data_IF_706240284828
#
_entry.id   IF_706240284828
#
_cell.length_a   1.000
_cell.length_b   1.000
_cell.length_c   1.000
_cell.angle_alpha   90.00
_cell.angle_beta   90.00
_cell.angle_gamma   90.00
#
_symmetry.space_group_name_H-M   'P 1'
#
loop_
_entity.id
_entity.type
_entity.pdbx_description
1 polymer ?
#
# COMPACT_ATOMS: atom_id res chain seq x y z
N UNK A 1 5.18 0.70 -35.00
CA UNK A 1 5.34 -0.07 -33.41
C UNK A 1 6.55 -0.78 -33.21
N UNK A 2 7.14 -0.28 -31.98
CA UNK A 2 8.56 -1.03 -31.69
C UNK A 2 8.68 -2.52 -31.92
N UNK A 3 9.55 -2.68 -32.02
CA UNK A 3 9.81 -3.93 -32.20
C UNK A 3 9.75 -5.04 -30.65
N UNK A 4 9.96 -4.85 -29.75
CA UNK A 4 9.69 -5.42 -28.25
C UNK A 4 8.24 -5.23 -28.17
N UNK A 5 6.92 -4.21 -28.72
CA UNK A 5 5.92 -4.53 -27.84
C UNK A 5 5.41 -5.47 -29.24
N UNK A 6 5.92 -5.95 -30.63
CA UNK A 6 5.20 -6.64 -31.10
C UNK A 6 5.49 -7.91 -30.74
N UNK A 7 6.58 -8.05 -30.29
CA UNK A 7 7.44 -9.81 -29.99
C UNK A 7 6.14 -9.70 -28.57
N UNK A 8 5.95 -8.90 -27.50
CA UNK A 8 5.76 -8.93 -26.07
C UNK A 8 3.88 -9.17 -26.89
N UNK A 9 3.34 -8.63 -27.52
CA UNK A 9 1.84 -8.84 -28.08
C UNK A 9 1.80 -10.67 -28.56
N UNK A 10 2.75 -11.47 -28.73
CA UNK A 10 2.72 -12.27 -29.38
C UNK A 10 2.61 -13.35 -28.43
N UNK A 11 2.98 -12.91 -27.22
CA UNK A 11 3.53 -14.18 -26.26
C UNK A 11 2.22 -14.92 -25.70
N UNK A 12 0.81 -14.09 -26.21
CA UNK A 12 -0.27 -14.80 -25.69
C UNK A 12 -0.88 -15.24 -27.07
N UNK A 13 -0.28 -15.17 -28.30
CA UNK A 13 -0.45 -16.26 -29.04
C UNK A 13 -0.28 -18.04 -28.74
N UNK A 14 -0.47 -18.83 -29.43
CA UNK A 14 -0.42 -19.91 -28.50
C UNK A 14 0.90 -20.65 -30.22
N UNK A 15 1.09 -21.78 -29.96
CA UNK A 15 1.96 -22.79 -31.14
C UNK A 15 0.45 -23.99 -31.54
N UNK A 16 0.94 -24.30 -32.38
CA UNK A 16 -0.07 -25.51 -33.25
C UNK A 16 -0.16 -26.49 -32.09
N UNK A 17 0.60 -26.79 -30.88
CA UNK A 17 -0.17 -27.31 -29.91
C UNK A 17 -0.57 -27.24 -28.74
N UNK A 18 -1.19 -25.59 -28.75
CA UNK A 18 -1.59 -25.07 -27.96
C UNK A 18 -0.64 -24.42 -26.83
N UNK A 19 0.57 -24.45 -26.57
CA UNK A 19 1.37 -23.48 -25.88
C UNK A 19 1.58 -22.09 -26.53
N UNK A 20 1.68 -21.76 -24.85
CA UNK A 20 2.09 -20.46 -25.21
C UNK A 20 3.47 -19.83 -25.25
N UNK A 21 3.42 -18.90 -26.81
CA UNK A 21 4.94 -18.47 -27.06
C UNK A 21 5.84 -17.62 -26.02
N UNK A 22 6.06 -18.45 -25.27
CA UNK A 22 6.60 -17.83 -24.09
C UNK A 22 8.83 -17.32 -24.49
N UNK A 23 9.25 -17.75 -25.70
CA UNK A 23 10.16 -17.59 -26.01
C UNK A 23 10.41 -16.42 -26.37
N UNK A 24 8.61 -15.55 -27.03
CA UNK A 24 9.07 -14.15 -27.60
C UNK A 24 9.57 -13.08 -26.63
N UNK A 25 9.02 -13.80 -25.28
CA UNK A 25 9.29 -12.81 -24.13
C UNK A 25 10.73 -12.53 -24.17
N UNK A 26 11.36 -13.52 -23.76
CA UNK A 26 13.02 -13.32 -23.80
C UNK A 26 13.43 -12.50 -25.52
N UNK A 27 13.29 -12.63 -26.46
CA UNK A 27 13.39 -12.12 -27.68
C UNK A 27 12.85 -10.46 -27.61
N UNK A 28 12.10 -10.05 -26.92
CA UNK A 28 11.36 -8.71 -26.15
C UNK A 28 11.94 -8.06 -25.79
N UNK A 29 12.93 -8.20 -24.64
CA UNK A 29 13.56 -8.15 -23.71
C UNK A 29 14.90 -7.74 -24.62
N UNK A 30 15.40 -8.82 -25.49
CA UNK A 30 16.56 -8.41 -26.38
C UNK A 30 15.94 -7.34 -26.59
N UNK A 31 15.18 -6.73 -27.79
CA UNK A 31 15.26 -5.58 -28.53
C UNK A 31 14.72 -4.28 -27.69
N UNK A 32 14.34 -4.92 -26.43
CA UNK A 32 14.05 -3.14 -25.66
C UNK A 32 15.25 -3.27 -24.83
N UNK A 33 16.55 -3.88 -25.11
CA UNK A 33 17.82 -3.60 -24.54
C UNK A 33 18.55 -2.63 -25.66
N UNK A 34 18.38 -3.62 -26.67
CA UNK A 34 19.03 -2.95 -27.63
C UNK A 34 18.63 -1.92 -28.32
N UNK A 35 17.67 -1.71 -28.54
CA UNK A 35 16.48 -0.54 -29.49
C UNK A 35 16.29 0.02 -28.48
N UNK A 36 16.37 -0.05 -27.08
CA UNK A 36 15.60 1.42 -26.08
C UNK A 36 17.03 1.44 -25.22
N UNK A 37 17.20 0.60 -23.86
CA UNK A 37 17.85 1.06 -23.35
C UNK A 37 19.14 1.28 -23.23
N UNK A 38 19.81 1.01 -24.11
CA UNK A 38 21.47 0.99 -24.25
C UNK A 38 21.27 2.07 -24.71
N UNK A 39 20.53 2.46 -26.10
CA UNK A 39 20.91 3.51 -26.80
C UNK A 39 20.28 4.65 -25.89
N UNK A 40 19.51 4.84 -24.82
CA UNK A 40 19.65 6.01 -24.13
C UNK A 40 20.00 5.89 -22.78
N UNK A 41 21.06 5.10 -22.13
CA UNK A 41 22.25 4.60 -21.27
C UNK A 41 23.88 5.83 -21.45
N UNK A 42 23.74 6.21 -19.92
CA UNK A 42 24.86 6.91 -20.66
C UNK A 42 26.06 6.04 -19.93
N UNK A 43 27.14 6.30 -20.78
CA UNK A 43 28.17 5.86 -20.26
C UNK A 43 28.96 6.33 -19.73
N UNK A 44 29.90 5.50 -19.07
CA UNK A 44 31.06 6.34 -18.17
C UNK A 44 32.35 5.52 -18.61
N UNK A 45 33.01 5.59 -18.05
CA UNK A 45 34.86 5.10 -18.74
C UNK A 45 35.05 4.14 -17.27
N UNK A 46 34.58 4.46 -16.24
CA UNK A 46 35.33 3.64 -15.24
C UNK A 46 33.44 4.21 -14.33
N UNK A 47 34.12 2.87 -12.57
CA UNK A 47 32.64 3.42 -11.65
C UNK A 47 33.54 4.52 -11.04
N UNK A 48 34.24 4.84 -11.13
CA UNK A 48 34.81 6.29 -9.96
C UNK A 48 34.10 7.34 -10.89
N UNK A 49 34.48 7.40 -11.90
CA UNK A 49 33.70 8.80 -12.95
C UNK A 49 32.04 8.71 -12.95
N UNK A 50 31.62 7.43 -12.66
CA UNK A 50 30.27 7.45 -12.45
C UNK A 50 29.83 7.83 -11.68
N UNK A 51 30.46 7.33 -10.22
CA UNK A 51 30.22 7.60 -8.82
C UNK A 51 30.44 8.90 -8.70
N UNK A 52 31.55 9.62 -8.58
CA UNK A 52 31.76 10.94 -8.89
C UNK A 52 30.85 11.57 -9.61
N UNK A 53 29.86 11.68 -11.13
CA UNK A 53 29.37 11.90 -11.51
C UNK A 53 28.12 12.06 -10.82
N UNK A 54 27.37 11.31 -10.24
CA UNK A 54 26.46 11.03 -9.60
C UNK A 54 25.73 11.47 -8.54
N UNK A 55 27.13 11.57 -7.11
CA UNK A 55 26.89 12.72 -6.68
C UNK A 55 27.36 13.71 -6.46
N UNK A 56 27.96 14.59 -7.58
CA UNK A 56 28.16 16.17 -7.52
C UNK A 56 27.51 16.41 -8.81
N UNK A 57 26.04 15.68 -9.10
CA UNK A 57 24.96 16.09 -9.67
C UNK A 57 23.77 15.81 -8.81
N UNK A 58 23.85 15.61 -7.54
CA UNK A 58 23.02 14.87 -6.18
C UNK A 58 22.08 14.40 -6.83
N UNK A 59 22.74 13.03 -7.18
CA UNK A 59 21.75 12.12 -7.91
C UNK A 59 22.04 10.47 -6.61
N UNK A 60 23.16 10.85 -5.98
CA UNK A 60 23.59 10.30 -5.06
C UNK A 60 23.82 10.15 -4.09
N UNK A 61 23.43 10.00 -2.66
CA UNK A 61 24.16 10.50 -1.22
C UNK A 61 25.61 10.15 -1.33
N UNK A 62 26.91 11.11 -0.74
CA UNK A 62 27.72 10.85 -0.61
C UNK A 62 27.52 9.63 0.57
N UNK A 63 27.13 10.39 1.43
CA UNK A 63 27.19 9.64 2.67
C UNK A 63 26.73 8.51 3.03
N UNK A 64 26.53 7.57 1.99
CA UNK A 64 26.12 6.59 1.94
C UNK A 64 27.56 5.69 1.16
N UNK A 65 28.75 6.35 0.87
CA UNK A 65 29.86 5.98 0.41
C UNK A 65 30.44 6.00 1.10
N UNK A 66 30.74 7.41 1.87
CA UNK A 66 31.82 6.79 3.16
C UNK A 66 31.27 6.47 4.25
N UNK A 67 30.58 5.02 4.09
CA UNK A 67 30.56 4.02 4.99
C UNK A 67 31.73 3.25 4.78
N UNK A 68 31.74 2.91 3.75
CA UNK A 68 32.79 1.67 2.78
C UNK A 68 33.95 2.94 2.29
N UNK A 69 35.18 1.92 2.45
CA UNK A 69 36.28 1.81 1.80
C UNK A 69 36.06 1.74 -0.01
N UNK A 70 36.51 2.45 -0.56
CA UNK A 70 36.25 2.45 -2.07
C UNK A 70 36.81 1.16 -3.17
N UNK A 71 37.92 0.52 -2.39
CA UNK A 71 37.95 -0.93 -2.48
C UNK A 71 36.83 -1.78 -2.30
N UNK A 72 36.26 -1.70 -1.29
CA UNK A 72 34.64 -2.43 -1.14
C UNK A 72 33.76 -1.92 -1.96
N UNK A 73 33.33 -0.77 -2.34
CA UNK A 73 32.63 -0.20 -3.41
C UNK A 73 33.11 -0.91 -4.45
N UNK A 74 34.25 -0.79 -4.64
CA UNK A 74 34.51 -1.35 -6.00
C UNK A 74 34.28 -3.17 -6.57
N UNK A 75 34.51 -3.74 -5.54
CA UNK A 75 34.16 -4.95 -5.14
C UNK A 75 32.74 -5.78 -4.88
N UNK A 76 31.60 -4.70 -4.33
CA UNK A 76 30.62 -4.68 -4.38
C UNK A 76 29.82 -4.99 -6.18
N UNK A 77 30.17 -3.89 -6.63
CA UNK A 77 29.66 -3.87 -8.07
C UNK A 77 30.46 -5.06 -8.92
N UNK A 78 31.57 -4.85 -8.94
CA UNK A 78 32.18 -6.10 -9.31
C UNK A 78 31.47 -7.54 -9.34
N UNK A 79 30.94 -7.77 -7.88
CA UNK A 79 30.25 -8.97 -7.39
C UNK A 79 29.24 -8.66 -8.09
N UNK A 80 27.71 -7.66 -7.99
CA UNK A 80 26.69 -7.93 -8.42
C UNK A 80 27.20 -8.07 -10.08
N UNK A 81 27.96 -7.37 -10.57
CA UNK A 81 27.62 -7.69 -12.38
C UNK A 81 28.14 -9.21 -12.52
N UNK A 82 29.07 -9.94 -11.75
CA UNK A 82 29.41 -11.29 -11.31
C UNK A 82 27.80 -12.19 -12.04
N UNK A 83 27.13 -11.95 -11.57
CA UNK A 83 25.92 -12.71 -11.19
C UNK A 83 24.89 -12.60 -13.14
N UNK A 84 25.31 -11.74 -13.68
CA UNK A 84 25.08 -11.48 -14.97
C UNK A 84 23.79 -11.34 -15.50
N UNK A 85 22.85 -10.72 -14.61
CA UNK A 85 21.49 -10.95 -14.16
C UNK A 85 20.50 -10.47 -15.29
N UNK A 86 19.57 -11.34 -15.93
CA UNK A 86 18.63 -10.66 -16.90
C UNK A 86 17.21 -11.20 -16.49
N UNK A 87 16.46 -10.14 -17.15
CA UNK A 87 15.24 -10.44 -16.80
C UNK A 87 14.57 -11.43 -17.66
N UNK A 88 13.56 -11.72 -16.59
CA UNK A 88 12.91 -13.17 -17.18
C UNK A 88 11.86 -12.20 -18.36
N UNK A 89 11.15 -11.26 -18.15
CA UNK A 89 10.10 -10.72 -19.52
C UNK A 89 10.26 -9.11 -19.13
N UNK A 90 9.96 -9.04 -20.99
CA UNK A 90 9.55 -7.61 -20.82
C UNK A 90 9.19 -6.67 -19.82
N UNK A 91 7.45 -7.41 -19.59
CA UNK A 91 6.99 -6.50 -18.13
C UNK A 91 7.93 -6.21 -17.01
N UNK A 92 8.72 -7.17 -16.75
CA UNK A 92 9.67 -6.96 -15.52
C UNK A 92 10.65 -5.76 -15.99
N UNK A 93 11.72 -5.98 -16.90
CA UNK A 93 12.71 -5.22 -17.35
C UNK A 93 11.59 -3.65 -18.11
N UNK A 94 11.06 -3.40 -18.20
CA UNK A 94 9.91 -2.08 -18.49
C UNK A 94 9.80 -1.91 -17.03
N UNK A 95 9.05 -2.41 -16.20
CA UNK A 95 8.71 -1.94 -14.98
C UNK A 95 10.04 -1.10 -14.19
N UNK A 96 10.63 -2.01 -14.09
CA UNK A 96 12.14 -1.41 -13.78
C UNK A 96 12.70 -0.40 -13.95
N UNK A 97 13.17 -0.24 -15.65
CA UNK A 97 13.53 1.17 -16.25
C UNK A 97 12.54 2.36 -16.28
N UNK A 98 11.21 1.83 -16.08
CA UNK A 98 10.22 3.15 -16.18
C UNK A 98 10.45 3.59 -14.86
N UNK A 99 10.27 2.92 -13.60
CA UNK A 99 9.97 3.05 -12.44
C UNK A 99 10.97 3.60 -11.50
N UNK A 100 11.83 2.44 -11.64
CA UNK A 100 13.12 2.68 -10.51
C UNK A 100 14.77 2.68 -10.67
N UNK A 101 14.78 2.38 -11.95
CA UNK A 101 16.27 3.36 -12.57
C UNK A 101 16.67 4.57 -12.31
N UNK A 102 16.99 5.06 -12.10
CA UNK A 102 17.77 6.19 -11.91
C UNK A 102 17.75 6.51 -13.69
N UNK A 103 17.35 8.15 -14.02
CA UNK A 103 17.21 8.56 -14.84
C UNK A 103 17.51 10.22 -14.72
N UNK A 104 18.31 10.74 -15.46
CA UNK A 104 18.41 12.51 -15.54
C UNK A 104 17.31 12.98 -15.35
N UNK A 105 17.21 14.78 -15.08
CA UNK A 105 15.95 15.48 -14.38
C UNK A 105 15.01 15.59 -15.57
N UNK A 106 15.75 15.13 -16.77
CA UNK A 106 14.50 15.81 -18.24
C UNK A 106 14.22 14.05 -18.75
N UNK A 107 14.13 12.93 -17.35
CA UNK A 107 13.89 11.73 -17.52
C UNK A 107 14.19 10.93 -19.10
N UNK A 108 15.38 11.54 -19.75
CA UNK A 108 15.38 10.90 -21.09
C UNK A 108 17.10 9.84 -21.48
N UNK A 109 17.45 9.86 -20.00
CA UNK A 109 18.69 9.52 -20.27
C UNK A 109 18.81 8.41 -18.61
N UNK A 110 19.10 7.06 -19.21
CA UNK A 110 19.45 6.67 -17.84
C UNK A 110 20.37 6.01 -17.27
N UNK A 111 21.00 6.35 -15.88
CA UNK A 111 22.28 6.48 -15.11
C UNK A 111 22.63 5.28 -14.44
N UNK A 112 20.91 4.36 -14.12
CA UNK A 112 21.39 2.96 -13.39
C UNK A 112 21.11 1.75 -14.20
N UNK A 113 21.82 0.72 -14.00
CA UNK A 113 21.33 -0.81 -14.46
C UNK A 113 20.98 -1.39 -13.21
N UNK A 114 20.13 -2.49 -13.34
CA UNK A 114 19.70 -3.39 -12.44
C UNK A 114 20.62 -3.51 -11.17
N UNK A 115 21.93 -3.87 -11.74
CA UNK A 115 22.88 -4.15 -10.68
C UNK A 115 23.46 -3.27 -9.89
N UNK A 116 23.56 -1.91 -10.52
CA UNK A 116 23.89 -0.66 -10.04
C UNK A 116 22.83 -0.41 -8.76
N UNK A 117 21.85 -0.69 -8.95
CA UNK A 117 20.17 -0.58 -8.03
C UNK A 117 20.60 -1.44 -6.73
N UNK A 118 20.78 -2.18 -7.34
CA UNK A 118 20.90 -3.45 -6.25
C UNK A 118 22.09 -3.14 -4.99
N UNK A 119 23.24 -3.16 -5.46
CA UNK A 119 24.31 -2.55 -5.21
C UNK A 119 24.04 -1.07 -3.89
N UNK A 120 23.56 -0.60 -4.67
CA UNK A 120 22.87 0.91 -3.61
C UNK A 120 22.15 0.41 -2.36
N UNK A 121 20.78 -0.70 -2.66
CA UNK A 121 20.16 -0.71 -2.14
C UNK A 121 20.69 -1.63 -0.95
N UNK A 122 21.75 -2.51 -1.40
CA UNK A 122 22.63 -3.50 -0.13
C UNK A 122 23.24 -2.78 0.83
N UNK A 123 24.09 -1.94 -0.27
CA UNK A 123 24.90 -0.61 1.15
C UNK A 123 23.86 -0.21 1.65
N UNK A 124 23.08 0.54 1.76
CA UNK A 124 22.10 1.14 2.30
C UNK A 124 21.63 0.56 3.40
N UNK A 125 20.78 -1.10 3.18
CA UNK A 125 20.78 -1.67 3.88
C UNK A 125 21.63 -2.39 4.89
N UNK A 126 22.84 -2.39 4.57
CA UNK A 126 23.98 -2.83 5.51
C UNK A 126 24.68 -2.32 6.21
N UNK A 127 23.93 -0.28 6.01
CA UNK A 127 24.60 0.69 6.85
C UNK A 127 25.93 0.35 7.34
N UNK A 128 26.88 0.64 6.45
CA UNK A 128 28.63 0.09 6.64
C UNK A 128 29.56 -1.16 7.18
N UNK A 129 28.29 -2.38 6.73
CA UNK A 129 28.55 -3.87 7.17
C UNK A 129 28.78 -4.47 5.65
N UNK A 130 30.34 -4.53 5.57
CA UNK A 130 30.45 -5.25 4.12
C UNK A 130 29.99 -6.66 4.34
N UNK A 131 30.10 -7.38 5.39
CA UNK A 131 29.44 -8.73 4.80
C UNK A 131 28.01 -8.75 4.78
N UNK A 132 27.34 -7.87 5.33
CA UNK A 132 25.59 -8.02 4.91
C UNK A 132 25.53 -7.57 3.68
N UNK A 133 26.25 -6.39 2.94
CA UNK A 133 26.32 -5.78 1.75
C UNK A 133 26.30 -7.51 1.03
N UNK A 134 27.06 -8.17 0.87
CA UNK A 134 27.15 -9.31 0.02
C UNK A 134 26.23 -10.17 0.83
N UNK A 135 25.71 -10.93 1.48
CA UNK A 135 24.50 -11.15 1.84
C UNK A 135 22.61 -10.72 1.64
N UNK A 136 23.23 -9.23 1.30
CA UNK A 136 22.09 -8.46 0.43
C UNK A 136 22.22 -8.77 -0.61
N UNK A 137 22.89 -8.90 -1.54
CA UNK A 137 23.61 -8.93 -2.79
C UNK A 137 22.82 -10.22 -3.63
N UNK A 138 23.33 -11.24 -2.80
CA UNK A 138 23.36 -12.50 -3.32
C UNK A 138 21.87 -12.60 -3.22
N UNK A 139 20.95 -12.10 -1.77
CA UNK A 139 19.61 -12.32 -2.00
C UNK A 139 18.67 -11.46 -2.97
N UNK A 140 18.96 -10.33 -3.20
CA UNK A 140 18.55 -9.61 -4.15
C UNK A 140 18.91 -10.06 -5.87
N UNK A 141 20.06 -10.16 -6.28
CA UNK A 141 20.41 -10.11 -7.50
C UNK A 141 19.78 -11.64 -7.68
N UNK A 142 19.97 -12.92 -6.79
CA UNK A 142 18.96 -14.08 -7.07
C UNK A 142 17.64 -14.05 -6.83
N UNK A 143 17.16 -12.79 -6.87
CA UNK A 143 15.51 -12.55 -6.25
C UNK A 143 15.34 -13.51 -5.20
N UNK A 144 15.80 -13.63 -4.54
CA UNK A 144 15.23 -14.57 -3.05
C UNK A 144 14.12 -13.66 -2.30
N UNK A 145 14.12 -12.27 -2.11
CA UNK A 145 13.40 -11.76 -2.24
C UNK A 145 13.22 -10.16 -2.93
N UNK A 146 12.17 -9.18 -2.90
CA UNK A 146 12.38 -8.30 -3.74
C UNK A 146 11.92 -7.03 -2.70
N UNK A 147 12.65 -5.90 -2.38
CA UNK A 147 12.31 -4.99 -1.53
C UNK A 147 11.35 -4.19 -1.89
N UNK A 148 10.57 -3.34 -0.84
CA UNK A 148 9.34 -2.88 -1.38
C UNK A 148 9.73 -1.54 -1.99
N UNK A 149 8.98 -1.12 -2.96
CA UNK A 149 9.09 -0.22 -3.80
C UNK A 149 9.61 1.03 -3.34
N UNK A 150 9.48 1.85 -2.52
CA UNK A 150 10.08 2.61 -1.67
C UNK A 150 11.54 2.34 -1.58
N UNK A 151 11.99 1.74 -0.71
CA UNK A 151 13.38 0.96 -0.76
C UNK A 151 14.13 0.91 -1.99
N UNK A 152 13.38 0.31 -2.60
CA UNK A 152 14.59 0.28 -4.23
C UNK A 152 13.75 1.34 -5.13
N UNK A 153 13.45 2.25 -4.56
CA UNK A 153 13.20 3.50 -5.47
C UNK A 153 14.23 4.30 -4.91
N UNK A 154 14.78 5.05 -3.44
CA UNK A 154 14.83 5.99 -2.62
C UNK A 154 16.33 5.64 -2.09
N UNK A 155 16.74 4.17 -1.85
CA UNK A 155 17.61 3.91 -1.03
C UNK A 155 19.39 4.64 -1.78
N UNK A 156 20.05 5.01 -1.30
CA UNK A 156 21.24 5.74 -2.05
C UNK A 156 21.04 7.07 -2.21
N UNK A 157 19.66 7.64 -2.79
CA UNK A 157 19.50 9.23 -3.27
C UNK A 157 19.54 10.26 -2.28
N UNK A 158 20.01 11.54 -3.17
CA UNK A 158 19.96 12.29 -2.57
C UNK A 158 18.71 13.14 -2.33
N UNK A 159 17.90 13.10 -3.84
CA UNK A 159 16.55 13.61 -3.29
C UNK A 159 15.92 12.37 -3.62
N UNK A 160 15.72 12.19 -2.66
CA UNK A 160 14.99 10.91 -2.29
C UNK A 160 13.53 10.74 -1.26
N UNK A 161 12.81 10.07 -1.36
CA UNK A 161 11.42 9.85 -0.04
C UNK A 161 11.86 8.96 0.84
N UNK A 162 10.70 8.89 1.80
CA UNK A 162 11.05 7.33 2.71
C UNK A 162 10.83 6.08 1.95
N UNK A 163 11.54 5.38 3.00
CA UNK A 163 11.94 3.66 2.71
C UNK A 163 10.45 2.88 3.24
N UNK A 164 9.37 3.23 3.76
CA UNK A 164 8.90 2.77 4.13
C UNK A 164 7.81 2.80 3.60
N UNK A 165 6.78 1.81 2.83
CA UNK A 165 5.94 2.11 2.04
C UNK A 165 4.30 2.13 2.27
N UNK A 166 3.83 2.02 3.27
CA UNK A 166 2.44 2.05 4.00
C UNK A 166 2.28 2.48 5.22
N UNK A 167 1.46 3.27 5.59
CA UNK A 167 1.43 3.85 6.65
C UNK A 167 0.07 3.44 7.48
N UNK A 168 -0.66 3.83 8.77
CA UNK A 168 -1.92 3.54 9.32
C UNK A 168 -2.41 4.69 10.00
N UNK A 169 -3.55 4.87 9.89
CA UNK A 169 -4.25 5.96 10.77
C UNK A 169 -5.56 5.41 11.39
N UNK A 170 -5.74 5.54 12.32
CA UNK A 170 -6.66 6.09 12.96
C UNK A 170 -7.52 7.45 12.81
N UNK A 171 -8.93 7.49 12.19
CA UNK A 171 -9.35 8.46 12.78
C UNK A 171 -10.30 8.69 13.78
N UNK A 172 -9.96 9.70 14.98
CA UNK A 172 -10.67 10.15 16.12
C UNK A 172 -11.87 10.52 15.77
N UNK A 173 -13.28 10.92 16.14
CA UNK A 173 -14.59 11.24 15.54
C UNK A 173 -14.67 12.55 16.27
N UNK A 174 -13.84 13.25 16.14
CA UNK A 174 -14.04 14.78 16.62
C UNK A 174 -13.43 16.04 15.55
N UNK A 175 -13.96 17.17 15.31
CA UNK A 175 -13.32 17.93 14.19
C UNK A 175 -11.81 18.18 14.31
N UNK A 176 -11.05 18.29 15.68
CA UNK A 176 -9.90 18.05 15.47
C UNK A 176 -8.89 16.34 15.18
N UNK A 177 -9.86 15.56 15.28
CA UNK A 177 -9.38 14.31 15.30
C UNK A 177 -9.42 14.23 13.45
N UNK A 178 -10.18 14.36 12.86
CA UNK A 178 -10.69 14.54 11.61
C UNK A 178 -9.43 15.30 10.94
N UNK A 179 -9.75 16.75 11.59
CA UNK A 179 -8.13 18.15 10.77
C UNK A 179 -7.01 16.96 10.76
N UNK A 180 -6.84 16.32 12.19
CA UNK A 180 -5.34 15.77 12.34
C UNK A 180 -5.07 14.50 11.35
N UNK A 181 -6.46 13.89 10.97
CA UNK A 181 -5.86 12.67 10.35
C UNK A 181 -5.77 12.77 8.99
N UNK A 182 -6.38 13.88 8.35
CA UNK A 182 -6.53 14.83 6.95
C UNK A 182 -4.88 15.29 7.11
N UNK A 183 -4.30 16.03 7.77
CA UNK A 183 -3.76 16.55 7.53
C UNK A 183 -1.72 15.55 7.65
N UNK A 184 -2.20 14.40 8.69
CA UNK A 184 -1.27 13.36 8.50
C UNK A 184 -1.06 12.41 7.11
N UNK A 185 -2.53 12.27 6.93
CA UNK A 185 -2.77 12.04 5.60
C UNK A 185 -1.92 12.24 4.44
N UNK A 186 -2.28 13.65 4.83
CA UNK A 186 -1.19 14.19 3.32
C UNK A 186 0.25 14.77 3.71
N UNK A 187 1.03 14.56 4.83
CA UNK A 187 2.38 14.48 4.96
C UNK A 187 2.64 12.78 4.30
N UNK A 188 2.08 11.84 4.66
CA UNK A 188 2.31 10.37 4.86
C UNK A 188 2.59 10.12 3.01
N UNK A 189 1.09 10.61 2.16
CA UNK A 189 1.41 10.67 0.97
C UNK A 189 2.39 11.26 0.05
N UNK A 190 2.50 12.39 0.65
CA UNK A 190 3.76 13.57 0.26
C UNK A 190 5.12 12.80 0.26
N UNK A 191 5.18 11.88 1.05
CA UNK A 191 7.06 11.43 1.52
C UNK A 191 6.62 9.87 0.25
N UNK A 192 5.68 9.68 0.06
CA UNK A 192 5.50 8.62 -0.57
C UNK A 192 4.83 7.21 -0.22
N UNK A 193 4.18 7.08 0.90
CA UNK A 193 3.32 6.40 0.97
C UNK A 193 2.19 5.98 1.22
N UNK A 194 1.66 4.91 0.95
CA UNK A 194 0.42 4.37 0.54
C UNK A 194 -0.42 4.63 2.70
N UNK A 195 -1.55 4.80 2.39
CA UNK A 195 -2.19 5.36 3.92
C UNK A 195 -2.74 4.29 3.95
N UNK A 196 -3.47 3.79 5.26
CA UNK A 196 -4.63 3.02 5.62
C UNK A 196 -5.35 3.92 6.66
N UNK A 197 -6.61 4.19 6.40
CA UNK A 197 -7.10 5.23 7.38
C UNK A 197 -8.35 4.31 7.74
N UNK A 198 -8.47 3.82 9.24
CA UNK A 198 -10.04 3.50 9.70
C UNK A 198 -10.94 4.62 9.80
N UNK A 199 -12.08 4.40 9.60
CA UNK A 199 -12.79 5.15 9.69
C UNK A 199 -14.18 4.60 10.84
N UNK A 200 -13.90 3.28 11.09
CA UNK A 200 -14.87 2.73 12.28
C UNK A 200 -15.49 3.50 13.54
N UNK A 201 -14.44 4.25 13.91
CA UNK A 201 -14.76 4.98 15.36
C UNK A 201 -15.58 6.84 14.80
N UNK A 202 -15.76 6.61 13.40
CA UNK A 202 -16.61 8.01 13.12
C UNK A 202 -17.96 7.45 13.45
N UNK A 203 -19.06 8.12 14.05
CA UNK A 203 -20.10 8.32 14.08
C UNK A 203 -20.98 8.63 13.16
N UNK A 204 -21.73 7.29 13.28
CA UNK A 204 -23.01 6.89 12.36
C UNK A 204 -23.84 8.33 11.65
N UNK A 205 -24.33 8.15 10.08
CA UNK A 205 -25.24 9.52 10.12
C UNK A 205 -26.63 9.19 10.84
N UNK A 206 -27.08 10.41 11.17
CA UNK A 206 -27.87 10.29 12.05
C UNK A 206 -27.81 10.34 13.68
N UNK A 207 -26.23 10.40 14.18
CA UNK A 207 -26.03 9.94 15.46
C UNK A 207 -25.89 11.15 16.14
N UNK A 208 -25.80 11.92 17.56
CA UNK A 208 -25.95 13.08 17.71
C UNK A 208 -24.75 13.78 18.08
N UNK A 209 -24.93 15.45 17.52
CA UNK A 209 -23.53 16.06 18.06
C UNK A 209 -23.81 17.08 18.66
N UNK A 210 -23.40 17.00 20.06
CA UNK A 210 -23.63 18.46 21.10
C UNK A 210 -24.98 18.79 21.51
N UNK A 211 -25.85 17.17 21.43
CA UNK A 211 -26.98 17.35 21.95
C UNK A 211 -27.95 17.29 20.61
N UNK A 212 -27.71 17.81 19.25
CA UNK A 212 -28.52 17.57 18.59
C UNK A 212 -28.89 16.48 17.89
N UNK A 213 -29.95 15.68 17.59
CA UNK A 213 -30.29 14.47 16.94
C UNK A 213 -30.30 14.84 15.53
N UNK A 214 -30.15 13.99 14.85
CA UNK A 214 -29.60 13.67 13.73
C UNK A 214 -28.66 14.64 12.79
N UNK A 215 -27.95 15.19 13.53
CA UNK A 215 -26.95 16.17 13.17
C UNK A 215 -26.21 15.60 12.22
N UNK A 216 -25.53 14.16 12.42
CA UNK A 216 -24.15 13.49 12.01
C UNK A 216 -24.67 12.94 10.78
N UNK A 217 -23.16 13.40 9.60
CA UNK A 217 -23.38 12.98 8.38
C UNK A 217 -22.73 11.33 7.63
N UNK A 218 -22.09 10.94 9.19
CA UNK A 218 -21.49 9.34 8.98
C UNK A 218 -20.28 10.00 7.84
N UNK A 219 -19.88 8.40 7.89
CA UNK A 219 -18.44 8.06 7.25
C UNK A 219 -18.70 9.00 5.95
N UNK A 220 -18.82 8.90 5.15
CA UNK A 220 -18.99 9.33 3.63
C UNK A 220 -18.19 10.65 3.51
N UNK A 221 -18.72 11.82 4.38
CA UNK A 221 -17.81 13.13 4.11
C UNK A 221 -16.13 13.15 4.72
N UNK A 222 -16.06 11.84 5.32
CA UNK A 222 -14.51 11.91 5.65
C UNK A 222 -13.92 11.53 4.39
N UNK A 223 -14.69 10.47 4.51
CA UNK A 223 -13.73 9.67 2.86
C UNK A 223 -13.86 10.43 1.70
N UNK A 224 -14.38 11.16 1.62
CA UNK A 224 -14.33 12.38 0.53
C UNK A 224 -13.09 13.26 0.48
N UNK A 225 -13.27 14.08 1.90
CA UNK A 225 -12.02 14.61 2.17
C UNK A 225 -10.78 13.74 2.33
N UNK A 226 -10.90 12.87 2.52
CA UNK A 226 -9.66 11.28 2.10
C UNK A 226 -8.99 11.17 0.73
N UNK A 227 -9.87 11.05 0.06
CA UNK A 227 -10.21 11.19 -1.58
C UNK A 227 -9.20 12.55 -2.06
N UNK A 228 -9.66 13.41 -1.67
CA UNK A 228 -8.95 15.00 -2.22
C UNK A 228 -7.82 15.52 -1.50
N UNK A 229 -7.66 14.77 -0.40
CA UNK A 229 -6.16 14.89 0.30
C UNK A 229 -5.59 14.35 -0.75
N UNK A 230 -5.48 12.83 -0.97
CA UNK A 230 -4.49 12.04 -1.20
C UNK A 230 -4.52 12.28 -2.89
N UNK A 231 -5.72 12.83 -3.81
CA UNK A 231 -5.77 13.54 -5.23
C UNK A 231 -4.76 14.55 -5.23
N UNK A 232 -4.35 15.76 -4.14
CA UNK A 232 -3.80 16.65 -3.84
C UNK A 232 -2.32 16.33 -3.81
N UNK A 233 -2.15 15.69 -2.61
CA UNK A 233 -0.95 15.53 -2.20
C UNK A 233 0.08 14.54 -2.85
N UNK A 234 0.75 14.15 -3.29
CA UNK A 234 1.83 13.09 -4.17
C UNK A 234 3.03 13.25 -3.98
N UNK A 235 3.71 12.51 -4.24
CA UNK A 235 5.51 12.17 -4.63
C UNK A 235 5.78 12.86 -5.78
N UNK A 236 5.73 14.19 -6.08
CA UNK A 236 6.50 14.91 -6.61
C UNK A 236 6.25 14.08 -8.50
N UNK A 237 4.76 13.59 -8.90
CA UNK A 237 4.78 12.62 -9.73
C UNK A 237 5.54 11.71 -10.22
N UNK A 238 6.84 11.34 -8.97
CA UNK A 238 6.85 9.93 -9.05
C UNK A 238 6.44 8.67 -8.72
N UNK A 239 4.84 8.81 -7.21
CA UNK A 239 4.52 8.17 -7.26
C UNK A 239 2.96 8.80 -6.76
N UNK A 240 1.74 8.78 -7.73
CA UNK A 240 0.65 8.95 -7.30
C UNK A 240 -0.25 8.90 -5.61
N UNK A 241 -0.62 10.30 -4.97
CA UNK A 241 -1.03 9.91 -3.72
C UNK A 241 -2.16 8.74 -3.69
N UNK A 242 -2.10 7.58 -2.62
CA UNK A 242 -2.25 6.71 -2.62
C UNK A 242 -3.25 6.10 -1.22
N UNK A 243 -4.44 5.85 -1.03
CA UNK A 243 -5.04 5.80 0.47
C UNK A 243 -6.28 4.71 0.13
N UNK A 244 -6.23 4.07 1.24
CA UNK A 244 -7.43 2.95 1.66
C UNK A 244 -8.58 3.59 2.61
N UNK A 245 -9.50 3.64 2.69
CA UNK A 245 -10.51 3.94 3.73
C UNK A 245 -11.48 2.53 4.28
N UNK A 246 -11.24 2.08 5.81
CA UNK A 246 -11.23 0.81 5.91
C UNK A 246 -12.80 0.95 7.47
N UNK A 247 -13.78 0.08 7.06
CA UNK A 247 -14.83 0.44 7.84
C UNK A 247 -15.20 -1.04 8.23
N UNK A 248 -15.87 -1.26 9.93
CA UNK A 248 -16.09 -2.59 10.41
C UNK A 248 -17.58 -2.85 9.30
N UNK A 249 -17.76 -4.02 8.54
CA UNK A 249 -18.84 -4.76 9.14
C UNK A 249 -19.92 -4.52 9.98
N UNK A 250 -19.69 -3.81 11.34
CA UNK A 250 -20.28 -3.92 12.67
C UNK A 250 -20.49 -2.62 12.92
N UNK A 251 -20.29 -1.64 11.22
CA UNK A 251 -20.70 -0.07 11.62
C UNK A 251 -22.19 -0.01 10.80
N UNK A 252 -23.06 1.21 11.49
CA UNK A 252 -24.23 0.90 10.97
C UNK A 252 -24.40 1.91 9.91
N UNK A 253 -23.33 2.70 9.30
CA UNK A 253 -23.14 3.00 7.66
C UNK A 253 -22.61 1.86 6.79
N UNK A 254 -22.16 0.69 7.27
CA UNK A 254 -21.57 -0.09 6.38
C UNK A 254 -22.24 -0.09 4.73
N UNK A 255 -23.56 -0.43 4.61
CA UNK A 255 -24.26 -0.78 3.11
C UNK A 255 -24.06 0.84 2.38
N UNK A 256 -23.96 1.92 3.23
CA UNK A 256 -23.76 3.41 2.47
C UNK A 256 -22.27 3.65 2.15
N UNK A 257 -21.34 3.11 2.65
CA UNK A 257 -20.26 3.00 2.29
C UNK A 257 -19.61 1.82 1.20
N UNK A 258 -20.40 0.83 0.99
CA UNK A 258 -20.16 -0.49 0.16
C UNK A 258 -20.36 0.65 -1.13
N UNK A 259 -21.76 1.16 -0.97
CA UNK A 259 -22.88 1.80 -2.12
C UNK A 259 -21.85 2.91 -3.10
N UNK A 260 -20.52 3.56 -2.15
CA UNK A 260 -19.57 4.20 -2.89
C UNK A 260 -19.09 3.91 -4.02
N UNK A 261 -18.94 2.67 -4.22
CA UNK A 261 -17.99 1.48 -5.58
C UNK A 261 -19.32 1.10 -6.16
N UNK A 262 -20.60 1.33 -6.16
CA UNK A 262 -21.69 0.84 -7.27
C UNK A 262 -21.53 1.64 -8.45
N UNK A 263 -21.96 0.78 -9.66
CA UNK A 263 -21.73 1.51 -10.95
C UNK A 263 -22.79 2.94 -10.88
N UNK A 264 -24.25 2.36 -10.02
CA UNK A 264 -25.22 3.00 -10.23
C UNK A 264 -25.60 4.79 -8.97
N UNK A 265 -24.00 4.91 -8.46
CA UNK A 265 -24.24 5.80 -6.86
C UNK A 265 -24.47 6.92 -7.60
N UNK A 266 -25.08 7.92 -6.65
CA UNK A 266 -24.78 8.84 -6.74
C UNK A 266 -23.49 9.79 -7.14
N UNK A 267 -22.78 10.80 -8.13
CA UNK A 267 -22.03 10.93 -7.78
C UNK A 267 -21.12 12.02 -6.86
N UNK A 268 -22.38 12.58 -6.16
CA UNK A 268 -22.00 13.27 -5.03
C UNK A 268 -21.18 12.30 -3.98
N UNK A 269 -21.67 11.42 -3.63
CA UNK A 269 -21.24 9.99 -2.75
C UNK A 269 -20.41 9.06 -3.23
N UNK A 270 -20.11 8.93 -4.49
CA UNK A 270 -18.55 8.62 -5.14
C UNK A 270 -17.55 8.28 -4.97
N UNK A 271 -17.09 7.72 -4.41
CA UNK A 271 -15.33 7.39 -4.35
C UNK A 271 -14.88 6.87 -5.24
N UNK A 272 -14.30 7.64 -6.10
CA UNK A 272 -13.42 7.14 -7.95
C UNK A 272 -11.65 6.86 -7.30
N UNK A 273 -10.92 7.14 -6.68
CA UNK A 273 -9.90 7.03 -6.66
C UNK A 273 -9.51 6.25 -5.09
N UNK A 274 -9.84 6.62 -4.36
CA UNK A 274 -9.79 6.35 -2.88
C UNK A 274 -10.44 5.14 -2.78
N UNK A 275 -9.43 3.62 -2.33
CA UNK A 275 -9.93 2.49 -2.26
C UNK A 275 -10.81 2.34 -1.16
N UNK A 276 -11.68 1.36 -0.84
CA UNK A 276 -12.29 1.11 -0.03
C UNK A 276 -12.20 -0.52 0.61
N UNK A 277 -11.95 0.03 2.15
CA UNK A 277 -12.19 -2.01 2.65
C UNK A 277 -12.79 -1.94 3.90
N UNK A 278 -13.15 -3.62 3.85
CA UNK A 278 -14.04 -3.87 5.12
C UNK A 278 -13.55 -4.64 6.15
N UNK A 279 -13.74 -4.43 7.31
CA UNK A 279 -13.09 -5.50 8.37
C UNK A 279 -14.44 -6.18 9.12
N UNK A 280 -13.81 -7.59 8.43
CA UNK A 280 -14.64 -8.30 9.11
C UNK A 280 -14.37 -9.30 9.85
N UNK A 281 -15.20 -9.15 11.24
CA UNK A 281 -15.01 -10.24 12.53
C UNK A 281 -15.76 -11.52 12.35
N UNK A 282 -15.39 -12.47 12.75
CA UNK A 282 -15.77 -13.85 12.59
C UNK A 282 -17.00 -13.88 12.74
N UNK A 283 -17.76 -13.23 14.18
CA UNK A 283 -19.08 -13.40 13.86
C UNK A 283 -20.08 -13.27 12.80
N UNK A 284 -19.75 -11.87 11.84
CA UNK A 284 -20.72 -11.90 10.43
C UNK A 284 -20.37 -12.80 9.61
N UNK A 285 -19.52 -14.15 9.33
CA UNK A 285 -19.62 -15.04 8.43
C UNK A 285 -20.10 -16.76 9.67
N UNK A 286 -20.21 -16.04 10.93
CA UNK A 286 -20.87 -17.25 11.39
C UNK A 286 -22.38 -16.97 11.37
N UNK A 287 -22.86 -16.23 11.44
CA UNK A 287 -24.22 -15.82 11.29
C UNK A 287 -24.53 -15.68 9.84
N UNK A 288 -24.01 -15.78 8.69
CA UNK A 288 -24.07 -15.84 7.06
C UNK A 288 -24.42 -17.38 6.85
N UNK A 289 -23.13 -17.96 7.55
CA UNK A 289 -23.40 -19.56 7.42
C UNK A 289 -24.06 -20.28 8.36
N UNK A 290 -24.90 -19.60 9.19
CA UNK A 290 -26.13 -19.72 10.30
C UNK A 290 -27.38 -19.46 9.01
N UNK A 291 -27.69 -18.66 8.52
CA UNK A 291 -28.42 -18.19 7.41
C UNK A 291 -29.09 -16.80 8.75
N UNK A 292 -28.17 -16.31 9.71
CA UNK A 292 -28.87 -15.57 10.89
C UNK A 292 -28.49 -13.94 10.32
N UNK A 293 -29.26 -13.31 11.21
CA UNK A 293 -29.01 -11.90 11.08
C UNK A 293 -27.61 -11.96 12.27
N UNK A 294 -26.96 -10.57 11.71
CA UNK A 294 -26.34 -9.88 12.76
C UNK A 294 -26.16 -8.42 13.07
N UNK A 295 -25.59 -7.68 14.15
CA UNK A 295 -26.17 -6.20 14.14
C UNK A 295 -24.55 -5.56 13.94
N UNK A 296 -25.29 -4.46 13.31
CA UNK A 296 -24.18 -3.08 12.97
C UNK A 296 -24.34 -2.20 14.05
N UNK A 297 -23.81 -1.76 14.99
CA UNK A 297 -23.56 -0.47 15.69
C UNK A 297 -23.22 0.72 15.40
N UNK A 298 -23.93 1.50 16.18
CA UNK A 298 -23.66 3.06 16.16
C UNK A 298 -22.48 3.61 16.90
N UNK A 299 -21.11 4.34 16.44
CA UNK A 299 -20.07 3.67 17.55
C UNK A 299 -20.56 5.06 18.20
N UNK A 300 -20.99 6.02 18.08
CA UNK A 300 -20.85 7.49 19.61
C UNK A 300 -21.87 7.07 20.28
N UNK A 301 -22.66 6.34 19.80
CA UNK A 301 -23.59 5.49 20.79
C UNK A 301 -22.69 4.27 21.69
N UNK A 302 -22.29 3.40 20.93
CA UNK A 302 -21.64 2.39 21.93
C UNK A 302 -20.18 3.00 22.75
N UNK A 303 -19.39 3.91 22.57
CA UNK A 303 -18.55 4.87 23.16
C UNK A 303 -18.73 5.56 24.48
N UNK A 304 -20.48 6.27 24.37
CA UNK A 304 -20.97 6.73 25.34
C UNK A 304 -21.62 5.74 26.58
N UNK A 305 -22.11 4.42 25.98
CA UNK A 305 -22.20 3.65 26.86
C UNK A 305 -21.28 2.60 27.31
N UNK A 306 -20.45 2.27 27.04
CA UNK A 306 -19.54 1.18 27.04
C UNK A 306 -18.02 2.07 27.74
N UNK A 307 -17.94 3.05 26.98
CA UNK A 307 -16.60 3.81 27.34
C UNK A 307 -15.42 3.55 26.50
N UNK A 308 -15.72 2.86 25.68
CA UNK A 308 -14.81 2.31 24.38
C UNK A 308 -15.25 2.79 23.30
N UNK A 309 -14.35 2.84 22.15
CA UNK A 309 -14.22 3.52 21.19
C UNK A 309 -14.79 1.91 20.32
N UNK A 310 -15.86 1.67 18.96
CA UNK A 310 -16.08 0.14 18.48
C UNK A 310 -14.91 -0.49 18.01
N UNK A 311 -13.72 0.47 17.56
CA UNK A 311 -12.25 -0.20 16.83
C UNK A 311 -11.46 -1.25 18.29
N UNK A 312 -12.01 -0.43 19.87
CA UNK A 312 -11.38 -1.60 20.69
C UNK A 312 -11.92 -2.33 20.87
N UNK A 313 -13.19 -3.13 20.51
CA UNK A 313 -14.06 -3.66 21.31
C UNK A 313 -13.92 -4.85 21.04
N UNK A 314 -13.18 -6.01 21.73
CA UNK A 314 -13.03 -7.25 21.03
C UNK A 314 -14.66 -8.01 20.59
N UNK A 315 -15.10 -8.07 19.31
CA UNK A 315 -15.86 -8.95 19.13
C UNK A 315 -16.24 -10.21 19.38
N UNK A 316 -15.41 -10.99 19.56
CA UNK A 316 -14.97 -12.69 19.57
C UNK A 316 -15.27 -12.45 20.52
N UNK A 317 -15.49 -11.80 21.88
CA UNK A 317 -15.65 -12.17 23.09
C UNK A 317 -17.29 -10.91 23.96
N UNK A 318 -16.97 -9.84 23.17
CA UNK A 318 -18.08 -9.02 23.86
C UNK A 318 -19.28 -8.75 22.84
N UNK A 319 -19.21 -9.19 21.86
CA UNK A 319 -20.44 -8.76 20.58
C UNK A 319 -21.61 -9.14 20.90
N UNK A 320 -21.96 -10.55 21.93
CA UNK A 320 -23.65 -10.67 22.67
C UNK A 320 -23.74 -9.50 23.96
N UNK A 321 -22.66 -9.62 24.44
CA UNK A 321 -23.12 -8.29 25.80
C UNK A 321 -23.81 -7.47 25.38
N UNK A 322 -23.15 -6.95 23.73
CA UNK A 322 -23.63 -5.24 23.26
C UNK A 322 -24.26 -5.58 22.91
N UNK A 323 -24.99 -6.82 22.00
CA UNK A 323 -26.53 -7.07 21.46
C UNK A 323 -27.43 -7.30 22.69
N UNK A 324 -26.92 -7.72 23.70
CA UNK A 324 -28.35 -7.84 24.81
C UNK A 324 -28.08 -6.44 25.67
N UNK A 325 -27.37 -5.71 25.36
CA UNK A 325 -27.69 -4.03 25.69
C UNK A 325 -28.79 -3.33 25.38
N UNK A 326 -29.43 -2.93 26.01
CA UNK A 326 -31.18 -2.42 25.94
C UNK A 326 -30.54 -0.89 25.44
N UNK A 327 -29.58 -0.39 25.77
CA UNK A 327 -29.10 1.74 25.83
C UNK A 327 -27.92 1.25 24.70
N UNK A 328 -27.75 -0.18 24.01
CA UNK A 328 -26.61 0.37 22.26
C UNK A 328 -27.72 0.55 21.20
N UNK A 329 -27.64 0.95 20.67
CA UNK A 329 -28.46 1.45 19.70
C UNK A 329 -27.71 0.44 18.62
N UNK A 330 -28.65 -0.32 17.39
CA UNK A 330 -27.83 -0.91 16.87
C UNK A 330 -28.97 -1.16 15.30
N UNK A 331 -28.23 -1.83 14.47
CA UNK A 331 -29.44 -1.92 13.23
C UNK A 331 -29.06 -3.66 12.80
N UNK A 332 -30.54 -4.49 12.70
CA UNK A 332 -30.35 -5.54 12.27
C UNK A 332 -29.82 -5.72 10.62
N UNK A 333 -29.02 -6.61 10.46
CA UNK A 333 -28.50 -6.83 8.93
C UNK A 333 -28.71 -8.17 8.60
N UNK A 334 -29.28 -8.49 7.41
CA UNK A 334 -29.33 -10.24 7.16
C UNK A 334 -27.89 -10.26 6.56
N UNK A 335 -26.96 -11.30 7.14
CA UNK A 335 -25.27 -11.84 7.14
C UNK A 335 -25.24 -12.00 5.82
N UNK A 336 -26.23 -12.63 5.00
CA UNK A 336 -25.91 -13.36 4.10
C UNK A 336 -26.46 -12.01 2.66
N UNK A 337 -27.44 -11.00 2.99
CA UNK A 337 -27.58 -9.92 2.18
C UNK A 337 -26.51 -9.32 1.64
N UNK A 338 -25.82 -9.07 2.92
CA UNK A 338 -23.83 -7.99 3.53
C UNK A 338 -23.19 -8.89 2.58
N UNK A 339 -22.82 -10.12 2.53
CA UNK A 339 -21.98 -10.85 1.74
C UNK A 339 -22.30 -10.95 0.13
N UNK A 340 -23.65 -10.72 -0.14
CA UNK A 340 -23.88 -10.80 -1.56
C UNK A 340 -23.52 -9.01 -1.75
N UNK A 341 -24.17 -8.60 -1.24
CA UNK A 341 -23.89 -6.85 -1.72
C UNK A 341 -22.21 -6.47 -1.75
N UNK A 342 -21.34 -7.12 -0.72
CA UNK A 342 -19.95 -7.18 -1.13
C UNK A 342 -19.52 -7.63 -2.07
N UNK A 343 -20.13 -8.96 -2.77
CA UNK A 343 -19.82 -9.94 -3.79
C UNK A 343 -20.26 -8.86 -4.96
N UNK A 344 -20.83 -8.37 -5.19
CA UNK A 344 -21.69 -7.86 -5.86
C UNK A 344 -21.10 -6.61 -6.29
N UNK A 345 -20.73 -5.81 -5.48
CA UNK A 345 -19.92 -4.69 -5.38
C UNK A 345 -18.07 -5.02 -5.72
N UNK A 346 -17.75 -5.94 -5.58
CA UNK A 346 -16.41 -6.50 -5.93
C UNK A 346 -16.30 -6.79 -7.12
N UNK A 347 -17.77 -7.32 -7.91
CA UNK A 347 -18.28 -7.94 -9.19
C UNK A 347 -17.59 -6.38 -9.98
N UNK A 348 -18.21 -5.58 -9.85
CA UNK A 348 -18.57 -4.21 -10.12
C UNK A 348 -17.38 -3.58 -10.39
N UNK A 349 -16.71 -3.32 -9.67
CA UNK A 349 -15.45 -2.28 -9.22
C UNK A 349 -14.47 -2.95 -8.51
N UNK A 350 -13.92 -4.31 -8.26
CA UNK A 350 -12.77 -5.02 -7.57
C UNK A 350 -12.51 -4.14 -6.09
N UNK A 351 -13.80 -3.70 -5.57
CA UNK A 351 -13.81 -3.41 -4.75
C UNK A 351 -14.86 -3.86 -3.33
N UNK A 352 -14.96 -3.68 -2.41
CA UNK A 352 -13.74 -3.31 -1.12
C UNK A 352 -12.46 -4.52 -1.25
N UNK A 353 -11.70 -4.27 -0.43
CA UNK A 353 -11.02 -5.49 0.39
C UNK A 353 -11.38 -5.36 1.65
N UNK A 354 -11.44 -7.15 1.60
CA UNK A 354 -11.79 -7.58 2.52
C UNK A 354 -10.51 -7.72 3.61
N UNK A 355 -10.77 -7.83 5.08
CA UNK A 355 -9.74 -8.04 5.96
C UNK A 355 -10.85 -9.09 7.06
N UNK A 356 -10.63 -10.24 7.18
CA UNK A 356 -10.71 -10.88 8.38
C UNK A 356 -10.11 -10.58 9.60
N UNK A 357 -10.64 -9.76 10.48
CA UNK A 357 -9.65 -9.20 11.61
C UNK A 357 -9.48 -9.81 12.89
N UNK A 358 -10.30 -10.72 12.93
CA UNK A 358 -10.28 -12.48 14.08
C UNK A 358 -9.45 -13.04 13.87
N UNK A 359 -8.88 -13.52 13.03
CA UNK A 359 -7.95 -14.19 12.13
C UNK A 359 -6.51 -13.97 12.17
N UNK A 360 -6.52 -12.35 11.53
CA UNK A 360 -5.28 -12.01 11.36
C UNK A 360 -4.78 -11.92 12.96
N UNK A 361 -5.77 -11.39 14.05
CA UNK A 361 -5.25 -11.29 15.62
C UNK A 361 -5.08 -12.09 16.17
N UNK A 362 -5.45 -13.77 15.82
CA UNK A 362 -5.31 -14.73 16.35
C UNK A 362 -3.69 -15.41 15.95
N UNK A 363 -3.39 -14.79 14.81
CA UNK A 363 -1.75 -14.87 14.24
C UNK A 363 -1.06 -13.81 14.33
N UNK A 364 -1.49 -12.97 15.29
CA UNK A 364 -0.77 -11.54 15.39
C UNK A 364 0.19 -12.07 17.31
N UNK A 365 1.31 -11.89 16.97
CA UNK A 365 2.24 -11.97 18.19
C UNK A 365 2.36 -11.59 19.22
N UNK A 366 1.63 -10.33 18.88
CA UNK A 366 1.88 -8.73 19.86
C UNK A 366 0.02 -8.38 19.86
N UNK A 367 -0.78 -9.30 20.22
CA UNK A 367 -2.03 -8.73 19.59
C UNK A 367 -2.81 -8.36 21.51
N UNK A 368 -1.87 -8.63 22.29
CA UNK A 368 -2.14 -8.35 23.63
C UNK A 368 -1.93 -6.68 23.81
N UNK A 369 -0.77 -6.43 22.92
CA UNK A 369 -0.05 -5.00 23.11
C UNK A 369 -0.38 -4.17 22.07
N UNK A 370 -0.49 -4.66 21.30
CA UNK A 370 -1.23 -4.02 19.75
C UNK A 370 -1.63 -4.62 19.09
N UNK A 371 -3.24 -5.25 18.71
CA UNK A 371 -4.07 -5.53 18.25
C UNK A 371 -4.25 -4.83 16.72
N UNK A 372 -4.64 -5.51 15.99
CA UNK A 372 -4.50 -5.32 14.68
C UNK A 372 -6.21 -4.92 14.25
N UNK A 373 -6.22 -3.87 14.24
CA UNK A 373 -7.79 -3.06 13.94
C UNK A 373 -8.02 -2.75 12.81
N UNK A 374 -6.87 -2.63 11.50
CA UNK A 374 -7.13 -2.40 10.17
C UNK A 374 -5.66 -2.98 9.31
N UNK A 375 -6.13 -2.81 7.48
CA UNK A 375 -4.91 -3.12 7.05
C UNK A 375 -3.99 -1.63 6.35
N UNK A 376 -3.11 -1.89 5.99
CA UNK A 376 -2.42 -0.77 4.74
C UNK A 376 -3.22 -0.76 3.41
N UNK A 377 -2.94 -0.37 2.58
CA UNK A 377 -3.73 -0.21 0.89
C UNK A 377 -3.06 -1.53 0.24
N UNK A 378 -1.46 -2.30 0.40
CA UNK A 378 -1.29 -2.84 -0.21
C UNK A 378 -1.70 -4.38 0.26
N UNK A 379 -2.69 -4.57 1.15
CA UNK A 379 -2.59 -5.28 2.16
C UNK A 379 -1.58 -6.73 1.88
N UNK A 380 -0.44 -6.62 2.17
CA UNK A 380 0.74 -6.87 2.28
C UNK A 380 1.21 -8.05 3.64
N UNK A 381 1.05 -6.85 4.41
CA UNK A 381 1.00 -7.75 6.19
C UNK A 381 0.14 -6.71 6.75
N UNK A 382 -0.57 -7.15 7.67
CA UNK A 382 -1.38 -7.07 8.66
C UNK A 382 -0.30 -6.34 9.73
N UNK A 383 -0.16 -4.83 9.46
CA UNK A 383 1.41 -4.53 10.20
C UNK A 383 1.20 -4.13 12.02
N UNK A 384 2.13 -5.14 12.09
CA UNK A 384 2.67 -4.63 13.74
C UNK A 384 2.20 -2.90 14.14
N UNK A 385 2.14 -2.00 13.69
CA UNK A 385 2.68 -0.55 13.71
C UNK A 385 1.13 0.38 13.98
N UNK A 386 -0.03 -0.33 14.55
CA UNK A 386 -0.85 0.62 14.35
C UNK A 386 -1.17 1.13 15.87
N UNK A 387 -0.13 1.35 16.61
CA UNK A 387 -0.09 2.09 18.26
C UNK A 387 0.90 2.88 18.44
N UNK A 388 1.99 2.89 17.14
CA UNK A 388 2.88 4.35 17.56
C UNK A 388 2.68 5.43 17.49
N UNK A 389 1.76 5.48 16.90
CA UNK A 389 1.80 7.21 16.46
C UNK A 389 0.01 7.73 16.93
N UNK A 390 -0.66 7.16 17.75
CA UNK A 390 -1.45 7.65 18.67
C UNK A 390 -1.44 7.69 20.17
N UNK A 391 0.06 7.57 20.58
CA UNK A 391 0.54 7.75 22.31
C UNK A 391 1.65 8.83 22.15
N UNK A 392 2.40 9.50 20.50
CA UNK A 392 3.15 10.61 20.20
C UNK A 392 2.71 11.68 20.44
N UNK A 393 1.72 12.03 21.21
CA UNK A 393 1.36 13.52 21.13
C UNK A 393 0.51 13.45 22.60
#
# INVERSE_FOLDING_TARGET
>A
MSKWIELNNEIVRRHEDGTLKLEQDKEAVRSYFVDHINMNMRWFHDLEEKIEYLIENQYYNEELFNLYEWEDVKAFYKYAYSFKFRFKSYMAAKKFYDSYALKSDDGQVYLERFEDRMVIVAMESANGNVEHVYRHLDNLMNQVYTPATPTTLNAGRKRSGEKVSCFLIDIPDSTEGISYGLEAAAQLSRIGGGVGASLTDIRARGEMIEGIHDAASGVIGVAKLLEDTFNHYNQLNQRAGSGVAYLSALHADIFEFLSTRAINVDESKRLKTLSIGTIIPNIVMEKAKAGEHYYAFYPHNVKTVTGKDLSEINMKEEYESLVNNKDIKKKKIDAREFLTEVAKIQLESGYPYLIFIDNANDVNHLRELAPIRMSNLCKLNAPLYSNVYSKAI
#
